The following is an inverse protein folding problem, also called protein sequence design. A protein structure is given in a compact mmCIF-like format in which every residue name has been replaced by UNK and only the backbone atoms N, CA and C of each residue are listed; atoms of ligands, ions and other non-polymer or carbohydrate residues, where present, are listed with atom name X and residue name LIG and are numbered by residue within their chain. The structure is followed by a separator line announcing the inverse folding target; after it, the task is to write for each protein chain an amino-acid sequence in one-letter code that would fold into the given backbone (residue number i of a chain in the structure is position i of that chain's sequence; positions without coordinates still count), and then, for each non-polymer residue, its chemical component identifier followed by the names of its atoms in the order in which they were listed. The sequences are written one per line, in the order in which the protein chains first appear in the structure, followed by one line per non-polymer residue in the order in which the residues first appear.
data_IF_530645079106
#
_entry.id   IF_530645079106
#
_cell.length_a   1.000
_cell.length_b   1.000
_cell.length_c   1.000
_cell.angle_alpha   90.00
_cell.angle_beta   90.00
_cell.angle_gamma   90.00
#
_symmetry.space_group_name_H-M   'P 1'
#
loop_
_entity.id
_entity.type
_entity.pdbx_description
1 polymer ?
#
# COMPACT_ATOMS: atom_id res chain seq x y z
N UNK A 1 -20.28 -19.00 2.39
CA UNK A 1 -19.33 -20.11 2.50
C UNK A 1 -18.01 -19.13 1.57
N UNK A 2 -16.77 -18.59 2.44
CA UNK A 2 -16.05 -19.29 4.02
C UNK A 2 -14.74 -17.66 3.66
N UNK A 3 -15.59 -16.42 4.61
CA UNK A 3 -14.32 -15.86 5.23
C UNK A 3 -14.77 -14.78 6.20
N UNK A 4 -15.23 -15.16 7.62
CA UNK A 4 -15.42 -14.78 8.99
C UNK A 4 -14.48 -15.37 9.68
N UNK A 5 -13.40 -16.12 9.33
CA UNK A 5 -12.20 -16.44 10.12
C UNK A 5 -11.29 -14.97 10.81
N UNK A 6 -12.12 -14.00 11.36
CA UNK A 6 -11.54 -12.74 12.46
C UNK A 6 -10.15 -13.66 12.44
N UNK A 7 -8.76 -13.35 12.26
CA UNK A 7 -7.72 -13.52 12.31
C UNK A 7 -7.12 -13.66 13.98
N UNK A 8 -7.68 -14.95 14.75
CA UNK A 8 -7.37 -14.80 15.86
C UNK A 8 -5.83 -15.10 16.03
N UNK A 9 -4.93 -14.38 14.87
CA UNK A 9 -3.70 -15.00 15.11
C UNK A 9 -2.93 -13.43 14.92
N UNK A 10 -1.80 -13.19 16.03
CA UNK A 10 -1.10 -11.77 15.32
C UNK A 10 0.25 -12.36 14.59
N UNK A 11 0.12 -11.48 13.39
CA UNK A 11 0.75 -11.97 12.54
C UNK A 11 1.98 -11.49 12.79
N UNK A 12 3.36 -12.56 12.03
CA UNK A 12 4.52 -12.11 12.66
C UNK A 12 5.11 -10.88 11.63
N UNK A 13 4.16 -10.27 10.97
CA UNK A 13 4.49 -8.31 10.27
C UNK A 13 3.70 -7.70 11.27
N UNK A 14 3.31 -8.34 12.24
CA UNK A 14 2.42 -6.91 12.89
C UNK A 14 3.42 -6.08 13.46
N UNK A 15 3.02 -4.76 13.13
CA UNK A 15 4.18 -3.63 13.80
C UNK A 15 4.49 -3.45 14.91
N UNK A 16 3.65 -3.95 15.75
CA UNK A 16 4.03 -4.07 17.61
C UNK A 16 4.76 -5.18 17.76
N UNK A 17 4.60 -6.24 16.87
CA UNK A 17 5.42 -7.66 17.26
C UNK A 17 6.78 -7.22 17.06
N UNK A 18 6.99 -6.55 15.60
CA UNK A 18 8.02 -6.00 15.06
C UNK A 18 8.66 -5.43 15.90
N UNK A 19 8.38 -4.06 16.72
CA UNK A 19 9.29 -3.63 17.19
C UNK A 19 9.58 -4.18 18.50
N UNK A 20 8.43 -5.07 19.49
CA UNK A 20 8.81 -5.65 20.53
C UNK A 20 9.88 -6.53 19.95
N UNK A 21 10.24 -7.20 19.06
CA UNK A 21 11.60 -7.79 18.85
C UNK A 21 12.56 -7.35 18.83
N UNK A 22 12.37 -6.23 18.22
CA UNK A 22 13.31 -5.43 17.65
C UNK A 22 13.92 -4.62 18.74
N UNK A 23 13.43 -4.11 19.85
CA UNK A 23 13.44 -2.82 19.99
C UNK A 23 14.17 -3.21 21.86
N UNK A 24 14.05 -4.39 22.37
CA UNK A 24 14.57 -4.81 23.43
C UNK A 24 16.16 -4.76 23.13
N UNK A 25 16.79 -4.38 24.49
CA UNK A 25 18.44 -5.19 24.56
C UNK A 25 18.65 -6.40 25.25
N UNK A 26 18.29 -7.29 25.02
CA UNK A 26 18.75 -8.73 25.67
C UNK A 26 19.20 -9.44 24.46
N UNK A 27 20.15 -10.50 24.17
CA UNK A 27 20.98 -11.24 23.34
C UNK A 27 20.21 -11.45 21.94
N UNK A 28 19.32 -11.90 22.44
CA UNK A 28 18.55 -12.21 21.19
C UNK A 28 18.05 -11.41 20.21
N UNK A 29 17.21 -10.06 21.01
CA UNK A 29 16.96 -8.59 20.03
C UNK A 29 17.98 -8.04 19.12
N UNK A 30 18.73 -7.78 20.51
CA UNK A 30 20.17 -7.20 19.62
C UNK A 30 20.46 -7.85 18.52
N UNK A 31 21.03 -9.44 18.46
CA UNK A 31 21.29 -10.39 17.45
C UNK A 31 20.54 -10.16 16.49
N UNK A 32 18.80 -9.71 16.35
CA UNK A 32 18.00 -10.23 15.62
C UNK A 32 18.36 -8.63 14.44
N UNK A 33 18.03 -7.87 15.08
CA UNK A 33 18.15 -6.41 14.77
C UNK A 33 19.78 -5.92 13.48
N UNK A 34 20.91 -6.54 14.46
CA UNK A 34 21.95 -6.36 13.95
C UNK A 34 22.40 -7.58 12.50
N UNK A 35 21.52 -8.90 12.76
CA UNK A 35 21.56 -9.31 11.61
C UNK A 35 20.60 -9.00 10.30
N UNK A 36 19.55 -8.59 10.47
CA UNK A 36 18.88 -7.74 9.83
C UNK A 36 19.16 -6.77 8.62
N UNK A 37 20.28 -5.46 9.93
CA UNK A 37 20.94 -4.72 9.18
C UNK A 37 22.13 -4.82 7.76
N UNK A 38 22.83 -6.06 8.88
CA UNK A 38 23.84 -6.82 7.43
C UNK A 38 23.27 -7.29 6.57
N UNK A 39 22.46 -8.25 6.58
CA UNK A 39 21.51 -8.84 5.44
C UNK A 39 20.96 -7.85 4.47
N UNK A 40 20.37 -6.48 4.96
CA UNK A 40 20.09 -5.60 4.53
C UNK A 40 20.92 -4.61 3.61
N UNK A 41 21.78 -4.54 4.43
CA UNK A 41 22.75 -3.44 4.00
C UNK A 41 24.25 -3.23 3.57
N UNK A 42 24.66 -4.95 4.09
CA UNK A 42 25.75 -5.03 3.75
C UNK A 42 26.60 -4.61 4.97
N UNK A 43 26.16 -3.70 5.79
CA UNK A 43 27.16 -3.09 7.63
C UNK A 43 26.85 -4.06 8.48
N UNK A 44 28.11 -4.41 8.58
CA UNK A 44 28.44 -5.46 10.04
C UNK A 44 28.43 -4.28 10.66
N UNK A 45 27.37 -4.86 11.76
CA UNK A 45 27.22 -4.16 13.42
C UNK A 45 27.69 -4.98 14.58
N UNK A 46 28.94 -4.15 15.34
CA UNK A 46 28.91 -4.70 16.34
C UNK A 46 28.22 -4.59 17.64
N UNK A 47 27.75 -3.46 17.79
CA UNK A 47 26.72 -3.13 18.71
C UNK A 47 26.05 -2.20 18.29
N UNK A 48 25.01 -2.22 18.66
CA UNK A 48 23.50 -1.66 18.95
C UNK A 48 22.88 -0.84 19.60
N UNK A 49 22.62 0.00 19.85
CA UNK A 49 21.49 0.18 20.75
C UNK A 49 19.71 1.17 20.16
N UNK A 50 19.18 0.90 20.91
CA UNK A 50 17.80 1.33 20.60
C UNK A 50 17.29 2.43 21.08
N UNK A 51 17.11 3.87 20.14
CA UNK A 51 16.76 5.21 21.23
C UNK A 51 15.60 5.51 21.03
N UNK A 52 14.23 4.52 20.73
CA UNK A 52 12.97 4.42 21.40
C UNK A 52 12.66 3.37 21.53
N UNK A 53 12.93 2.61 22.84
CA UNK A 53 12.54 1.72 23.20
C UNK A 53 11.12 1.34 24.02
N UNK A 54 10.54 2.69 23.93
CA UNK A 54 9.02 2.58 24.64
C UNK A 54 8.30 1.84 23.79
N UNK A 55 6.89 0.52 24.67
CA UNK A 55 6.31 -0.33 24.52
C UNK A 55 5.33 0.36 24.98
N UNK A 56 4.90 1.28 25.56
CA UNK A 56 3.81 1.43 26.75
C UNK A 56 2.03 1.50 25.34
N UNK A 57 1.27 0.35 26.34
CA UNK A 57 0.16 0.32 25.24
C UNK A 57 -0.76 1.45 25.23
N UNK A 58 -0.25 2.35 26.40
CA UNK A 58 -1.30 4.11 26.59
C UNK A 58 -0.93 4.59 25.25
N UNK A 59 0.40 4.94 24.69
CA UNK A 59 1.03 5.56 23.53
C UNK A 59 0.95 4.95 22.29
N UNK A 60 1.28 3.64 22.46
CA UNK A 60 1.12 2.22 21.17
C UNK A 60 -0.09 2.27 20.38
N UNK A 61 -0.24 2.60 18.87
CA UNK A 61 -1.36 2.97 18.38
C UNK A 61 -1.72 4.05 18.06
N UNK A 62 -1.39 5.34 18.18
CA UNK A 62 -1.47 6.54 18.57
C UNK A 62 -0.99 6.76 17.50
N UNK A 63 0.05 6.67 17.00
CA UNK A 63 0.62 7.03 16.01
C UNK A 63 1.90 5.77 15.51
N UNK A 64 1.98 5.95 14.22
CA UNK A 64 2.04 4.93 13.77
C UNK A 64 3.95 5.07 13.69
N UNK A 65 4.55 6.20 13.62
CA UNK A 65 5.75 6.39 14.04
C UNK A 65 6.52 5.96 14.80
N UNK A 66 5.74 6.01 16.45
CA UNK A 66 6.43 5.63 17.38
C UNK A 66 6.60 3.59 17.20
N UNK A 67 6.08 2.74 16.44
CA UNK A 67 6.35 1.43 16.27
C UNK A 67 7.81 1.26 15.06
N UNK A 68 7.86 2.34 14.63
CA UNK A 68 9.69 1.85 14.04
C UNK A 68 10.65 1.93 14.51
N UNK A 69 11.60 1.46 14.58
CA UNK A 69 12.85 0.92 15.57
C UNK A 69 13.91 1.48 15.14
N UNK A 70 14.33 2.73 15.97
CA UNK A 70 15.12 3.72 15.86
C UNK A 70 16.63 3.10 16.46
N UNK A 71 17.92 2.82 16.34
CA UNK A 71 18.89 2.38 16.13
C UNK A 71 19.87 2.54 16.16
N UNK A 72 21.03 3.30 16.70
CA UNK A 72 22.47 3.78 16.44
C UNK A 72 23.42 2.71 16.69
N UNK A 73 24.33 2.58 15.74
CA UNK A 73 25.67 1.46 16.24
C UNK A 73 26.77 2.14 16.76
N UNK A 74 27.49 1.48 17.01
CA UNK A 74 29.31 1.90 17.82
C UNK A 74 29.94 3.21 16.59
N UNK A 75 29.85 2.95 16.20
CA UNK A 75 30.22 4.02 14.75
C UNK A 75 29.03 5.64 14.71
N UNK A 76 27.82 5.10 15.42
CA UNK A 76 27.03 6.45 15.12
C UNK A 76 26.05 6.61 14.39
N UNK A 77 26.00 5.50 13.79
CA UNK A 77 25.11 5.74 11.93
C UNK A 77 23.95 5.54 12.70
N UNK A 78 23.03 5.87 11.88
CA UNK A 78 21.29 6.01 12.36
C UNK A 78 20.64 4.74 11.19
N UNK A 79 19.89 3.63 12.07
CA UNK A 79 19.22 2.85 11.17
C UNK A 79 17.60 2.80 11.85
N UNK A 80 16.72 3.26 10.92
CA UNK A 80 15.18 3.25 11.55
C UNK A 80 14.78 1.46 10.51
N UNK A 81 14.54 0.84 11.35
CA UNK A 81 13.58 -0.46 10.73
C UNK A 81 11.95 -0.51 10.86
N UNK A 82 10.86 -0.44 9.81
CA UNK A 82 9.94 -0.05 9.89
C UNK A 82 9.48 -1.17 9.25
N UNK A 83 8.03 -1.56 9.38
CA UNK A 83 7.30 -3.07 9.28
C UNK A 83 5.95 -2.06 8.89
N UNK A 84 5.88 -2.10 7.42
CA UNK A 84 4.64 -1.63 7.11
C UNK A 84 3.75 -2.30 6.22
N UNK A 85 2.66 -2.98 6.39
CA UNK A 85 1.64 -4.21 6.01
C UNK A 85 0.65 -3.49 5.30
N UNK A 86 0.22 -1.80 5.50
CA UNK A 86 -0.77 -1.07 4.93
C UNK A 86 0.02 -0.50 3.48
N UNK A 87 0.34 -0.92 2.62
CA UNK A 87 0.94 0.30 1.45
C UNK A 87 -0.57 0.65 0.56
N UNK A 88 -0.48 2.12 1.29
CA UNK A 88 -2.08 2.81 0.44
C UNK A 88 -1.38 3.85 0.26
N UNK A 89 -0.52 3.89 -0.37
CA UNK A 89 -0.59 5.51 -1.66
C UNK A 89 0.72 6.13 -1.28
N UNK A 90 -0.13 7.62 -1.70
CA UNK A 90 0.78 8.35 -1.74
C UNK A 90 1.51 9.20 -0.62
N UNK A 91 1.00 8.73 0.82
CA UNK A 91 0.88 8.97 1.75
C UNK A 91 1.89 8.59 2.43
N UNK A 92 1.73 7.32 2.58
CA UNK A 92 3.14 6.30 2.79
C UNK A 92 4.73 6.83 2.40
N UNK A 93 4.24 6.69 1.03
CA UNK A 93 5.46 7.48 0.62
C UNK A 93 6.23 8.67 0.98
N UNK A 94 5.41 9.76 1.32
CA UNK A 94 5.76 11.84 1.86
C UNK A 94 6.35 11.07 3.17
N UNK A 95 5.69 9.69 3.77
CA UNK A 95 5.58 9.55 5.35
C UNK A 95 7.64 9.10 5.43
N UNK A 96 7.75 8.25 4.37
CA UNK A 96 8.94 7.43 4.80
C UNK A 96 10.01 8.76 4.49
N UNK A 97 9.44 9.35 3.44
CA UNK A 97 10.72 11.07 3.18
C UNK A 97 10.61 11.33 4.07
N UNK A 98 9.71 12.01 4.86
CA UNK A 98 9.84 12.63 6.16
C UNK A 98 10.11 12.14 7.40
N UNK A 99 10.29 11.09 7.61
CA UNK A 99 10.98 10.38 8.59
C UNK A 99 12.54 10.24 8.62
N UNK A 100 13.03 9.85 6.84
CA UNK A 100 14.40 9.87 6.84
C UNK A 100 15.03 11.50 6.49
N UNK A 101 14.49 12.56 6.72
CA UNK A 101 14.68 13.89 6.52
C UNK A 101 14.67 14.48 8.18
N UNK A 102 13.20 13.85 8.97
CA UNK A 102 13.33 14.30 10.52
C UNK A 102 14.94 13.21 10.87
N UNK A 103 14.60 12.12 11.03
CA UNK A 103 16.16 11.31 11.65
C UNK A 103 17.54 12.15 11.40
N UNK A 104 17.45 12.62 10.04
CA UNK A 104 18.86 13.26 9.74
C UNK A 104 18.76 14.47 10.65
N UNK A 105 17.63 15.65 10.76
CA UNK A 105 17.91 16.64 10.98
C UNK A 105 18.12 16.36 12.55
N UNK A 106 17.25 15.59 13.57
CA UNK A 106 17.59 15.10 14.66
C UNK A 106 18.85 15.10 15.39
N UNK A 107 20.14 14.62 13.95
CA UNK A 107 21.54 14.33 14.47
C UNK A 107 22.00 15.51 15.05
N UNK A 108 22.26 16.61 14.62
CA UNK A 108 22.38 17.76 15.50
C UNK A 108 22.09 18.85 15.66
N UNK A 109 22.56 19.21 16.98
CA UNK A 109 21.91 20.11 18.21
C UNK A 109 22.81 21.57 17.53
N UNK A 110 22.38 22.45 17.89
CA UNK A 110 23.02 24.11 17.48
C UNK A 110 24.43 24.16 17.55
N UNK A 111 25.26 23.56 17.81
CA UNK A 111 26.54 23.63 17.95
C UNK A 111 27.49 22.71 17.00
N UNK A 112 26.65 21.56 16.41
CA UNK A 112 27.53 20.29 15.33
C UNK A 112 27.53 20.98 14.22
N UNK A 113 28.70 20.54 13.48
CA UNK A 113 28.99 20.66 12.13
C UNK A 113 28.00 19.78 11.52
N UNK A 114 27.84 20.48 9.87
CA UNK A 114 27.09 19.26 9.15
C UNK A 114 28.25 18.51 8.34
N UNK A 115 29.16 18.48 8.68
CA UNK A 115 30.40 17.76 8.12
C UNK A 115 30.30 16.09 9.23
N UNK A 116 29.51 16.61 10.36
CA UNK A 116 29.55 15.74 10.96
C UNK A 116 28.79 15.17 11.47
N UNK A 117 27.65 14.78 10.16
CA UNK A 117 26.54 14.21 10.01
C UNK A 117 26.14 12.71 9.48
N UNK A 118 26.36 11.63 10.26
CA UNK A 118 26.00 10.16 10.31
C UNK A 118 24.88 9.96 8.93
N UNK A 119 25.56 8.96 8.18
CA UNK A 119 24.09 8.67 7.23
C UNK A 119 22.98 8.12 8.05
N UNK A 120 21.85 7.97 7.52
CA UNK A 120 20.35 7.77 8.22
C UNK A 120 20.27 6.02 7.11
N UNK A 121 20.17 5.18 7.64
CA UNK A 121 19.41 3.47 6.44
C UNK A 121 17.82 3.73 7.18
N UNK A 122 17.26 3.82 6.28
CA UNK A 122 15.59 3.65 6.29
C UNK A 122 15.58 2.11 6.05
N UNK A 123 15.43 0.95 6.61
CA UNK A 123 14.86 -0.40 6.04
C UNK A 123 13.38 -0.59 6.03
N UNK A 124 12.98 -0.49 5.34
CA UNK A 124 11.13 -0.76 4.88
C UNK A 124 10.99 -1.99 4.56
N UNK A 125 10.32 -2.92 5.38
CA UNK A 125 9.61 -4.17 5.30
C UNK A 125 8.14 -3.63 4.63
N UNK A 126 7.94 -4.33 3.16
CA UNK A 126 6.81 -3.74 3.00
C UNK A 126 5.63 -5.06 2.02
N UNK A 127 4.34 -5.02 2.36
CA UNK A 127 3.46 -6.17 1.73
C UNK A 127 3.26 -5.96 0.51
N UNK A 128 3.65 -4.62 -0.30
CA UNK A 128 3.16 -4.54 -1.71
C UNK A 128 4.65 -4.49 -2.40
N UNK A 129 4.46 -4.97 -3.66
CA UNK A 129 5.42 -4.55 -4.78
C UNK A 129 5.04 -3.39 -5.36
N UNK A 130 5.87 -2.52 -5.51
CA UNK A 130 5.36 -1.34 -6.66
C UNK A 130 6.21 -1.85 -8.22
N UNK A 131 5.69 -1.71 -9.31
CA UNK A 131 6.26 -1.93 -10.22
C UNK A 131 6.82 -3.20 -10.81
N UNK A 132 6.01 -4.19 -10.79
CA UNK A 132 6.42 -5.41 -11.24
C UNK A 132 7.87 -5.75 -10.64
N UNK A 133 8.58 -5.38 -9.60
CA UNK A 133 9.68 -5.74 -8.39
C UNK A 133 9.89 -7.02 -8.67
N UNK A 134 11.04 -8.06 -8.96
CA UNK A 134 11.01 -8.98 -8.62
C UNK A 134 12.41 -9.15 -7.64
N UNK A 135 13.16 -8.12 -7.52
CA UNK A 135 14.18 -7.81 -6.38
C UNK A 135 13.49 -8.03 -4.78
N UNK A 136 13.95 -9.06 -4.09
CA UNK A 136 13.34 -9.17 -3.04
C UNK A 136 14.08 -7.48 -1.71
N UNK A 137 15.02 -7.25 -2.18
CA UNK A 137 15.86 -5.84 -1.70
C UNK A 137 16.01 -5.05 -2.80
N UNK A 138 15.75 -3.50 -2.67
CA UNK A 138 16.03 -2.94 -3.71
C UNK A 138 16.69 -1.92 -2.79
N UNK A 139 17.96 -1.09 -3.33
CA UNK A 139 18.52 -0.08 -2.57
C UNK A 139 18.29 1.35 -3.37
N UNK A 140 17.51 2.02 -2.91
CA UNK A 140 17.55 3.65 -3.32
C UNK A 140 18.50 4.93 -2.56
N UNK A 141 18.73 5.52 -3.76
CA UNK A 141 20.21 6.25 -3.50
C UNK A 141 19.52 7.84 -4.30
N UNK A 142 19.48 8.83 -4.11
CA UNK A 142 19.35 10.21 -4.96
C UNK A 142 20.50 10.42 -6.27
N UNK A 143 19.74 10.38 -7.65
CA UNK A 143 20.43 10.57 -8.53
C UNK A 143 19.75 11.15 -9.59
N UNK A 144 21.03 12.13 -10.68
CA UNK A 144 20.28 12.95 -11.66
C UNK A 144 19.54 12.01 -12.69
N UNK A 145 18.69 13.03 -13.83
CA UNK A 145 18.50 12.51 -14.69
C UNK A 145 19.45 11.63 -15.55
N UNK A 146 20.51 11.38 -16.00
CA UNK A 146 21.54 10.27 -16.35
C UNK A 146 21.93 9.41 -15.19
N UNK A 147 21.43 9.37 -14.44
CA UNK A 147 21.63 8.35 -13.48
C UNK A 147 23.24 8.21 -12.17
N UNK A 148 23.98 9.71 -12.54
CA UNK A 148 24.61 9.98 -11.46
C UNK A 148 24.73 10.07 -10.51
N UNK A 149 25.46 9.60 -9.06
CA UNK A 149 24.82 9.74 -7.65
C UNK A 149 25.41 11.19 -7.38
N UNK A 150 24.28 11.85 -6.63
CA UNK A 150 24.06 13.08 -6.38
C UNK A 150 25.82 13.47 -5.51
N UNK A 151 25.51 12.70 -4.87
CA UNK A 151 26.84 12.48 -3.56
C UNK A 151 27.28 11.03 -3.34
N UNK A 152 28.97 11.09 -3.47
CA UNK A 152 29.69 10.20 -2.50
C UNK A 152 29.44 9.67 -1.01
N UNK A 153 28.78 10.82 -0.57
CA UNK A 153 29.03 10.76 0.87
C UNK A 153 26.89 10.75 1.14
N UNK A 154 26.19 9.81 0.40
CA UNK A 154 24.70 9.98 0.58
C UNK A 154 24.04 10.09 2.17
N UNK A 155 23.60 10.99 2.51
CA UNK A 155 22.92 10.70 4.11
C UNK A 155 21.86 9.73 4.24
N UNK A 156 20.85 9.63 3.23
CA UNK A 156 19.82 9.13 3.52
C UNK A 156 19.73 8.09 2.42
N UNK A 157 19.64 6.72 3.11
CA UNK A 157 20.33 5.47 2.80
C UNK A 157 18.45 4.88 2.09
N UNK A 158 18.04 4.55 1.67
CA UNK A 158 16.59 3.65 1.72
C UNK A 158 16.52 2.36 0.86
N UNK A 159 15.99 1.43 1.98
CA UNK A 159 15.94 0.13 1.27
C UNK A 159 14.91 -0.29 1.55
N UNK A 160 14.26 -0.78 0.49
CA UNK A 160 12.54 -1.58 0.60
C UNK A 160 13.12 -2.98 0.47
N UNK A 161 12.31 -3.96 1.35
CA UNK A 161 12.54 -5.45 1.65
C UNK A 161 10.98 -5.42 1.18
N UNK A 162 10.66 -6.46 -0.08
CA UNK A 162 9.17 -6.48 -0.55
C UNK A 162 8.81 -7.87 -0.52
N UNK A 163 8.22 -8.05 0.89
CA UNK A 163 7.85 -9.57 1.12
C UNK A 163 7.26 -10.59 0.31
N UNK A 164 6.54 -9.87 -0.35
CA UNK A 164 5.77 -10.93 -1.47
C UNK A 164 6.37 -11.54 -2.36
N UNK A 165 7.71 -10.82 -2.38
CA UNK A 165 8.51 -11.71 -3.58
C UNK A 165 9.64 -12.95 -3.18
N UNK A 166 9.49 -13.03 -2.28
CA UNK A 166 9.96 -14.29 -1.16
C UNK A 166 9.09 -15.87 -1.49
N UNK A 167 7.68 -15.54 -2.07
CA UNK A 167 7.08 -16.69 -2.63
C UNK A 167 7.51 -17.02 -4.30
N UNK A 168 8.17 -15.75 -5.28
CA UNK A 168 8.61 -16.51 -6.04
C UNK A 168 9.99 -16.90 -6.03
N UNK A 169 10.82 -16.65 -4.92
CA UNK A 169 11.81 -17.32 -4.12
C UNK A 169 11.36 -18.71 -3.83
N UNK A 170 10.35 -18.89 -3.31
CA UNK A 170 10.33 -20.60 -2.68
C UNK A 170 9.63 -21.35 -3.58
N UNK A 171 9.48 -20.30 -5.00
CA UNK A 171 8.79 -21.62 -5.76
C UNK A 171 9.81 -22.32 -6.92
N UNK A 172 11.40 -21.55 -6.81
CA UNK A 172 12.64 -21.92 -6.93
C UNK A 172 14.01 -22.69 -6.52
N UNK A 173 13.26 -22.26 -5.15
CA UNK A 173 14.45 -22.58 -4.13
C UNK A 173 13.25 -23.33 -3.03
N UNK A 174 13.99 -24.29 -2.96
CA UNK A 174 13.25 -25.14 -0.97
C UNK A 174 13.45 -23.77 -0.18
N UNK A 175 12.27 -23.89 1.23
CA UNK A 175 12.92 -22.98 1.94
C UNK A 175 14.07 -23.56 3.04
N UNK A 176 14.29 -24.77 3.11
CA UNK A 176 15.54 -25.33 3.59
C UNK A 176 16.69 -24.94 3.29
N UNK A 177 16.92 -24.50 1.88
CA UNK A 177 17.92 -24.42 1.33
C UNK A 177 17.90 -22.32 0.90
N UNK A 178 16.94 -21.82 1.90
CA UNK A 178 17.15 -20.03 1.98
C UNK A 178 18.26 -20.26 2.98
N UNK A 179 18.77 -18.79 2.72
CA UNK A 179 19.35 -18.26 3.86
C UNK A 179 18.31 -17.66 4.90
N UNK A 180 18.75 -17.56 6.43
CA UNK A 180 18.62 -16.73 6.83
C UNK A 180 17.67 -15.86 6.79
N UNK A 181 17.44 -14.95 5.98
CA UNK A 181 17.30 -13.45 5.88
C UNK A 181 16.38 -13.79 5.18
N UNK A 182 16.01 -14.54 3.73
CA UNK A 182 14.86 -14.83 2.94
C UNK A 182 14.27 -16.03 3.86
N UNK A 183 14.66 -16.89 4.77
CA UNK A 183 13.63 -17.66 6.00
C UNK A 183 12.89 -16.88 7.17
N UNK A 184 13.54 -15.92 6.95
CA UNK A 184 12.96 -14.74 8.06
C UNK A 184 11.84 -14.11 7.22
N UNK A 185 12.01 -13.41 6.03
CA UNK A 185 11.35 -12.64 5.13
C UNK A 185 9.96 -13.89 4.75
N UNK A 186 10.12 -14.98 4.43
CA UNK A 186 9.33 -16.26 4.29
C UNK A 186 8.23 -16.59 5.60
N UNK A 187 8.60 -16.12 6.62
CA UNK A 187 7.78 -16.08 7.85
C UNK A 187 6.71 -14.75 7.95
N UNK A 188 7.26 -13.48 7.97
CA UNK A 188 6.98 -12.70 7.67
C UNK A 188 5.78 -12.77 6.44
N UNK A 189 5.95 -12.99 5.47
CA UNK A 189 5.17 -12.72 4.54
C UNK A 189 3.79 -14.13 4.62
N UNK A 190 4.44 -15.02 5.19
CA UNK A 190 3.59 -16.45 5.16
C UNK A 190 2.73 -16.38 6.19
N UNK A 191 3.23 -15.90 7.39
CA UNK A 191 2.71 -16.42 9.22
C UNK A 191 3.19 -17.72 8.89
N UNK A 192 4.22 -18.12 8.65
CA UNK A 192 4.69 -19.52 8.18
C UNK A 192 4.57 -20.69 10.11
N UNK A 193 4.06 -21.34 10.49
CA UNK A 193 3.86 -21.96 11.25
C UNK A 193 5.68 -22.57 11.46
N UNK A 194 6.14 -22.98 12.58
CA UNK A 194 7.30 -23.39 12.77
C UNK A 194 7.64 -25.41 12.01
N UNK A 195 5.99 -25.99 12.26
CA UNK A 195 6.14 -26.82 10.81
C UNK A 195 6.14 -27.17 9.58
N UNK A 196 6.04 -25.53 9.51
CA UNK A 196 6.26 -25.50 7.85
C UNK A 196 7.56 -25.03 7.49
N UNK A 197 7.75 -24.41 8.61
CA UNK A 197 9.31 -23.51 8.33
C UNK A 197 10.58 -24.35 8.58
N UNK A 198 10.37 -25.52 9.33
CA UNK A 198 11.10 -26.39 10.38
C UNK A 198 12.70 -25.55 10.49
N UNK A 199 12.98 -24.48 10.42
CA UNK A 199 14.22 -23.67 10.14
C UNK A 199 15.02 -23.71 11.75
N UNK A 200 16.49 -23.98 11.34
CA UNK A 200 17.69 -24.04 11.85
C UNK A 200 18.32 -23.03 12.56
N UNK A 201 17.73 -21.57 11.12
CA UNK A 201 18.57 -20.84 11.55
C UNK A 201 18.05 -19.78 12.66
N UNK A 202 18.91 -18.94 13.22
CA UNK A 202 18.80 -18.25 14.58
C UNK A 202 17.73 -17.57 14.47
N UNK A 203 17.92 -16.20 13.13
CA UNK A 203 17.13 -15.13 13.31
C UNK A 203 15.54 -15.77 13.32
N UNK A 204 15.11 -16.95 12.70
CA UNK A 204 13.90 -17.10 12.68
C UNK A 204 13.89 -17.55 14.43
N UNK A 205 14.32 -18.56 14.93
CA UNK A 205 14.00 -18.92 16.06
C UNK A 205 13.64 -17.14 17.15
N UNK A 206 14.78 -16.61 17.02
CA UNK A 206 14.73 -15.30 17.87
C UNK A 206 13.10 -15.07 17.63
N UNK A 207 12.65 -14.80 16.82
CA UNK A 207 11.20 -14.23 16.31
C UNK A 207 10.08 -14.81 16.76
N UNK A 208 10.54 -16.34 16.72
CA UNK A 208 9.58 -17.23 17.61
C UNK A 208 9.39 -17.06 18.95
N UNK A 209 10.56 -17.54 19.44
CA UNK A 209 10.19 -17.65 20.94
C UNK A 209 10.30 -16.05 21.33
N UNK A 210 10.03 -15.12 20.86
CA UNK A 210 9.68 -13.33 21.17
C UNK A 210 8.21 -13.19 20.71
N UNK A 211 7.67 -14.12 20.03
CA UNK A 211 6.27 -14.07 19.46
C UNK A 211 5.57 -15.07 20.78
N UNK A 212 6.10 -16.32 21.53
CA UNK A 212 5.46 -16.63 22.53
C UNK A 212 6.31 -15.98 23.64
N UNK A 213 7.00 -15.04 23.92
CA UNK A 213 6.53 -14.46 24.92
C UNK A 213 6.15 -13.56 24.81
N UNK A 214 5.84 -12.52 23.80
CA UNK A 214 5.10 -11.71 24.02
C UNK A 214 3.33 -12.21 23.63
N UNK A 215 3.13 -13.44 23.47
CA UNK A 215 1.48 -14.32 23.42
C UNK A 215 1.52 -14.33 25.04
N UNK A 216 2.41 -14.35 26.12
CA UNK A 216 2.11 -14.32 27.53
C UNK A 216 1.99 -13.08 28.00
N UNK A 217 2.03 -11.91 27.19
CA UNK A 217 2.32 -9.87 27.72
C UNK A 217 0.13 -10.03 27.16
N UNK A 218 -0.87 -10.37 28.45
CA UNK A 218 -1.90 -9.94 27.79
C UNK A 218 -2.39 -8.88 27.34
N UNK A 219 -1.47 -7.59 27.91
CA UNK A 219 -1.99 -6.65 27.52
C UNK A 219 -1.09 -6.19 26.04
N UNK A 220 0.13 -6.14 26.22
CA UNK A 220 0.79 -6.16 25.21
C UNK A 220 0.37 -6.63 23.70
N UNK A 221 -0.29 -8.35 23.96
CA UNK A 221 -0.86 -8.75 23.11
C UNK A 221 -1.97 -8.26 22.29
N UNK A 222 -2.87 -8.39 23.36
CA UNK A 222 -4.33 -7.68 23.23
C UNK A 222 -4.33 -6.20 22.21
N UNK A 223 -3.46 -5.22 22.88
CA UNK A 223 -3.41 -4.09 21.85
C UNK A 223 -2.35 -4.51 20.67
N UNK A 224 -2.01 -5.46 20.20
CA UNK A 224 -1.13 -5.74 18.97
C UNK A 224 -2.60 -6.12 18.07
N UNK A 225 -3.37 -6.98 18.41
CA UNK A 225 -4.23 -7.54 18.37
C UNK A 225 -5.47 -6.66 17.84
N UNK A 226 -5.63 -5.87 18.21
CA UNK A 226 -6.43 -4.70 18.40
C UNK A 226 -6.38 -3.75 17.36
N UNK A 227 -4.71 -3.67 17.40
CA UNK A 227 -4.28 -2.61 16.03
C UNK A 227 -4.25 -3.32 14.72
N UNK A 228 -3.95 -4.39 14.55
CA UNK A 228 -4.13 -5.51 13.62
C UNK A 228 -5.48 -5.74 13.03
N UNK A 229 -6.08 -6.17 13.79
CA UNK A 229 -7.94 -5.95 13.86
C UNK A 229 -8.30 -4.32 13.39
N UNK A 230 -7.99 -3.54 13.92
CA UNK A 230 -8.21 -1.93 13.29
C UNK A 230 -7.85 -1.52 11.99
N UNK A 231 -6.47 -2.49 11.44
CA UNK A 231 -5.96 -2.14 10.42
C UNK A 231 -6.74 -2.98 9.40
N UNK A 232 -6.93 -4.03 9.64
CA UNK A 232 -7.70 -5.21 8.76
C UNK A 232 -9.07 -4.43 8.57
N UNK A 233 -9.91 -4.02 9.36
CA UNK A 233 -11.05 -3.32 8.82
C UNK A 233 -11.30 -2.02 8.38
N UNK A 234 -10.10 -1.26 8.20
CA UNK A 234 -9.89 -0.67 7.53
C UNK A 234 -9.64 -0.53 5.93
N UNK A 235 -8.96 -1.55 5.66
CA UNK A 235 -8.57 -1.96 4.55
C UNK A 235 -9.94 -2.63 4.06
N UNK A 236 -10.56 -3.61 4.20
CA UNK A 236 -11.91 -3.62 3.95
C UNK A 236 -12.93 -2.80 3.90
N UNK A 237 -12.96 -1.93 4.80
CA UNK A 237 -13.65 -0.65 4.12
C UNK A 237 -13.39 0.11 2.67
N UNK A 238 -12.08 0.02 2.67
CA UNK A 238 -11.57 0.97 1.58
C UNK A 238 -11.91 0.20 0.09
N UNK A 239 -11.70 -1.46 0.06
CA UNK A 239 -11.84 -2.35 -0.78
C UNK A 239 -13.61 -2.46 -1.12
N UNK A 240 -14.18 -2.80 0.07
CA UNK A 240 -15.57 -2.28 -0.01
C UNK A 240 -16.19 -1.09 -1.18
N UNK A 241 -15.83 0.23 -0.67
CA UNK A 241 -15.60 1.33 -1.13
C UNK A 241 -15.49 1.22 -2.49
N UNK A 242 -14.19 1.17 -2.91
CA UNK A 242 -13.84 1.07 -4.31
C UNK A 242 -14.87 -0.44 -5.15
N UNK A 243 -15.19 -1.39 -4.57
CA UNK A 243 -16.12 -2.05 -5.31
C UNK A 243 -17.35 -1.47 -6.02
N UNK A 244 -17.85 -1.10 -4.97
CA UNK A 244 -19.46 -0.33 -4.49
C UNK A 244 -19.01 1.09 -5.96
N UNK A 245 -18.05 1.48 -5.66
CA UNK A 245 -17.72 3.14 -6.90
C UNK A 245 -17.49 2.59 -8.07
N UNK A 246 -16.88 1.17 -7.99
CA UNK A 246 -16.57 0.33 -9.88
C UNK A 246 -17.85 0.12 -10.39
N UNK A 247 -18.62 -0.92 -9.53
CA UNK A 247 -19.99 -0.95 -9.75
C UNK A 247 -20.59 -0.11 -10.44
N UNK A 248 -20.96 0.64 -9.20
CA UNK A 248 -21.49 2.13 -10.20
C UNK A 248 -21.41 3.01 -10.78
N UNK A 249 -19.91 3.45 -11.19
CA UNK A 249 -19.08 3.71 -12.59
C UNK A 249 -19.53 2.64 -13.74
N UNK A 250 -19.56 1.63 -13.47
CA UNK A 250 -19.80 0.65 -14.66
C UNK A 250 -21.21 1.10 -15.26
N UNK A 251 -22.30 0.73 -14.37
CA UNK A 251 -23.52 1.04 -14.39
C UNK A 251 -24.09 2.59 -15.12
N UNK A 252 -23.24 3.39 -14.44
CA UNK A 252 -22.94 4.78 -15.01
C UNK A 252 -23.36 4.53 -16.68
N UNK A 253 -21.88 4.02 -16.58
CA UNK A 253 -21.05 4.08 -17.85
C UNK A 253 -22.21 3.59 -19.01
N UNK A 254 -22.80 2.34 -18.46
CA UNK A 254 -23.13 1.26 -19.61
C UNK A 254 -24.48 2.22 -20.07
N UNK A 255 -25.02 2.94 -19.04
CA UNK A 255 -26.31 3.47 -19.69
C UNK A 255 -25.98 5.01 -19.98
N UNK A 256 -25.10 5.79 -20.19
CA UNK A 256 -24.61 6.78 -20.36
C UNK A 256 -24.15 6.40 -22.13
N UNK A 257 -23.47 5.00 -22.38
CA UNK A 257 -23.21 4.97 -23.98
C UNK A 257 -24.26 4.23 -24.28
N UNK A 258 -24.86 3.52 -23.85
CA UNK A 258 -26.33 3.32 -24.60
C UNK A 258 -27.26 4.05 -24.99
N UNK A 259 -27.57 5.19 -24.22
CA UNK A 259 -27.86 7.02 -24.36
C UNK A 259 -27.50 7.58 -25.57
N UNK A 260 -26.13 7.78 -25.95
CA UNK A 260 -25.31 7.88 -26.68
C UNK A 260 -25.44 7.52 -27.81
N UNK A 261 -25.19 5.60 -27.85
CA UNK A 261 -25.06 4.96 -29.22
C UNK A 261 -26.89 4.99 -29.54
N UNK A 262 -28.21 5.73 -28.89
CA UNK A 262 -29.33 5.47 -29.65
C UNK A 262 -29.13 6.84 -29.83
N UNK A 263 -28.61 7.76 -29.95
CA UNK A 263 -28.21 9.57 -30.03
C UNK A 263 -27.47 9.34 -31.36
N UNK A 264 -26.41 8.60 -31.63
CA UNK A 264 -25.72 8.16 -33.08
C UNK A 264 -26.39 7.49 -33.98
N UNK A 265 -27.24 6.77 -33.48
CA UNK A 265 -28.29 5.85 -34.52
C UNK A 265 -29.47 6.96 -35.27
N UNK A 266 -29.70 7.90 -34.13
CA UNK A 266 -30.79 8.07 -34.44
C UNK A 266 -30.23 9.33 -35.52
N UNK A 267 -29.49 9.97 -35.19
CA UNK A 267 -28.43 11.04 -36.23
C UNK A 267 -28.05 10.22 -37.26
N UNK A 268 -27.81 9.43 -37.74
CA UNK A 268 -27.47 8.63 -39.00
C UNK A 268 -28.85 8.56 -39.68
N UNK A 269 -29.63 8.04 -38.92
CA UNK A 269 -31.32 7.63 -39.33
C UNK A 269 -31.64 9.18 -40.25
N UNK A 270 -31.58 9.74 -39.25
CA UNK A 270 -32.50 11.25 -39.81
C UNK A 270 -31.62 11.87 -40.87
N UNK A 271 -30.40 11.86 -40.61
CA UNK A 271 -29.30 12.67 -41.98
C UNK A 271 -29.63 11.93 -43.21
N UNK A 272 -30.05 10.44 -42.90
CA UNK A 272 -30.53 9.66 -44.23
C UNK A 272 -31.68 10.24 -44.49
N UNK A 273 -32.71 10.55 -44.17
CA UNK A 273 -33.97 10.45 -43.84
C UNK A 273 -34.15 11.66 -44.80
N UNK A 274 -33.63 12.51 -44.13
CA UNK A 274 -33.92 14.11 -43.96
C UNK A 274 -32.89 15.09 -45.09
N UNK A 275 -31.22 14.47 -45.00
CA UNK A 275 -30.45 15.09 -45.24
C UNK A 275 -30.01 16.33 -44.57
N UNK A 276 -30.25 16.24 -42.77
CA UNK A 276 -29.60 17.59 -42.40
C UNK A 276 -29.34 16.77 -41.15
N UNK A 277 -28.64 17.78 -40.75
CA UNK A 277 -27.26 17.15 -39.47
C UNK A 277 -28.04 17.58 -38.23
N UNK A 278 -28.37 16.71 -37.19
CA UNK A 278 -29.21 16.90 -36.22
C UNK A 278 -28.48 16.92 -35.20
N UNK A 279 -27.33 16.44 -34.76
CA UNK A 279 -26.77 16.22 -33.77
C UNK A 279 -26.60 16.98 -32.47
N UNK A 280 -26.40 18.32 -32.83
CA UNK A 280 -27.14 19.38 -31.54
C UNK A 280 -28.50 18.96 -30.99
N UNK A 281 -29.30 18.59 -32.04
CA UNK A 281 -30.45 19.04 -31.62
C UNK A 281 -30.98 17.44 -30.83
N UNK A 282 -30.33 16.30 -31.04
CA UNK A 282 -30.66 15.00 -30.82
C UNK A 282 -29.72 14.91 -29.01
N UNK A 283 -28.20 16.19 -28.97
CA UNK A 283 -27.36 15.96 -27.79
C UNK A 283 -28.39 16.93 -26.42
N UNK A 284 -29.46 17.68 -27.18
CA UNK A 284 -30.16 18.68 -26.34
C UNK A 284 -31.29 17.68 -25.66
N UNK A 285 -32.33 16.44 -26.38
CA UNK A 285 -32.88 15.97 -25.77
C UNK A 285 -33.20 14.83 -24.81
N UNK A 286 -33.96 14.57 -23.79
CA UNK A 286 -33.85 13.41 -22.80
C UNK A 286 -33.84 11.99 -23.54
N UNK A 287 -33.95 10.61 -22.60
CA UNK A 287 -33.89 9.43 -23.06
C UNK A 287 -35.45 9.44 -23.58
N UNK A 288 -36.25 9.54 -22.62
CA UNK A 288 -38.01 9.30 -23.31
C UNK A 288 -38.04 10.13 -24.48
N UNK A 289 -37.74 11.62 -24.68
CA UNK A 289 -37.40 12.10 -25.91
C UNK A 289 -37.31 11.43 -26.90
N UNK A 290 -36.36 10.83 -26.53
CA UNK A 290 -35.14 9.98 -28.12
C UNK A 290 -35.99 8.78 -28.18
N UNK A 291 -36.54 8.61 -27.11
CA UNK A 291 -37.83 7.06 -27.33
C UNK A 291 -39.19 8.05 -28.87
N UNK A 292 -39.56 8.80 -28.14
CA UNK A 292 -40.78 9.35 -28.92
C UNK A 292 -39.88 9.55 -30.33
N UNK A 293 -38.66 10.60 -30.45
CA UNK A 293 -38.32 10.57 -32.10
C UNK A 293 -38.42 9.33 -32.87
N UNK A 294 -38.15 8.09 -32.32
CA UNK A 294 -37.38 7.04 -32.99
C UNK A 294 -38.72 6.37 -33.45
N UNK A 295 -39.78 6.61 -32.30
CA UNK A 295 -41.25 6.38 -33.22
C UNK A 295 -42.18 7.49 -34.08
N UNK A 296 -41.82 8.91 -34.15
CA UNK A 296 -42.29 9.61 -34.78
C UNK A 296 -41.30 9.74 -36.37
N UNK A 297 -40.10 9.58 -35.92
CA UNK A 297 -39.24 9.28 -37.31
C UNK A 297 -39.55 8.25 -38.33
N UNK A 298 -40.71 7.48 -37.78
CA UNK A 298 -41.00 6.52 -39.52
C UNK A 298 -42.54 7.14 -39.80
N UNK A 299 -42.96 8.39 -38.84
CA UNK A 299 -44.59 8.68 -39.68
C UNK A 299 -44.69 9.90 -40.29
N UNK A 300 -43.25 10.73 -39.81
CA UNK A 300 -43.18 12.06 -39.84
C UNK A 300 -42.18 12.36 -41.64
N UNK A 301 -42.89 13.15 -42.73
CA UNK A 301 -42.11 13.29 -43.64
C UNK A 301 -41.14 14.57 -44.02
N UNK A 302 -40.94 15.38 -42.88
CA UNK A 302 -39.63 16.44 -42.93
C UNK A 302 -39.30 16.30 -41.27
N UNK A 303 -38.65 17.15 -41.27
CA UNK A 303 -37.89 17.86 -39.60
C UNK A 303 -38.54 18.48 -38.97
N UNK A 304 -39.25 19.50 -39.96
CA UNK A 304 -40.15 20.33 -39.17
C UNK A 304 -41.32 20.10 -38.08
N UNK A 305 -41.89 18.92 -39.34
CA UNK A 305 -43.12 18.35 -38.42
C UNK A 305 -42.60 17.31 -37.23
N UNK A 306 -41.78 17.07 -37.60
CA UNK A 306 -41.10 15.87 -36.30
C UNK A 306 -40.39 16.73 -35.10
N UNK A 307 -40.09 18.05 -35.69
CA UNK A 307 -39.81 18.90 -34.10
C UNK A 307 -41.45 19.29 -33.40
N UNK A 308 -41.99 19.87 -34.16
CA UNK A 308 -43.29 20.11 -33.89
C UNK A 308 -43.99 19.45 -33.37
N UNK A 309 -44.06 17.91 -33.16
CA UNK A 309 -45.12 17.10 -32.80
C UNK A 309 -44.48 16.67 -31.43
N UNK A 310 -42.93 16.64 -31.52
CA UNK A 310 -42.50 16.50 -29.72
C UNK A 310 -42.85 17.56 -29.42
N UNK A 311 -41.97 18.58 -29.75
CA UNK A 311 -42.68 20.11 -28.93
C UNK A 311 -44.59 20.23 -28.13
N UNK A 312 -45.40 19.48 -29.43
CA UNK A 312 -46.81 19.42 -29.08
C UNK A 312 -47.03 18.20 -27.65
N UNK A 313 -46.42 17.12 -28.09
CA UNK A 313 -46.26 16.25 -26.61
C UNK A 313 -45.49 16.48 -25.70
N UNK A 314 -44.51 17.36 -25.47
CA UNK A 314 -44.48 17.75 -24.20
C UNK A 314 -45.46 19.15 -23.47
N UNK A 315 -45.94 19.34 -24.29
CA UNK A 315 -46.78 20.64 -23.70
C UNK A 315 -47.73 19.96 -23.16
N UNK A 316 -48.24 19.56 -23.67
CA UNK A 316 -49.53 18.24 -22.98
C UNK A 316 -49.51 17.56 -21.95
N UNK A 317 -47.80 16.93 -21.28
CA UNK A 317 -47.69 16.57 -20.66
C UNK A 317 -47.57 17.34 -19.12
N UNK A 318 -47.23 18.50 -18.94
CA UNK A 318 -47.40 19.58 -17.71
C UNK A 318 -48.69 20.14 -17.35
N UNK A 319 -49.51 19.45 -17.84
CA UNK A 319 -51.34 20.19 -17.24
C UNK A 319 -51.10 18.66 -16.29
#
# INVERSE_FOLDING_TARGET
MENTKANTVLNYCNDVFFKYTLSREDEGSVYARNTIIERVTGIKVKESTVQNPNLDPGTIGKKRIILDVHVKDEKGRFFNLEMQTTYAGVAEMMRFEFYGARALNNQLDSSEKYKDLKPVYQIIFIEKCAWNNKNLINHYQMRNEQGEDESKHPLIRRTYVHLPVINEIAKKKAIQQMDDFEQQCFLFENNAKNDILESKERLVKVFMDKYEEMQKDDELWSTAMAIQMGEARYRYGLEDSFEEGMKEGIIKGKAEGKLEGERQLLHRLMEAKFQEDCTAWLQSLTEDQLHIVSNLLLECDTLEELKNRIKAILNNTSK
#
